data_IF_000468957078
#
_entry.id   IF_000468957078
#
_cell.length_a   1.000
_cell.length_b   1.000
_cell.length_c   1.000
_cell.angle_alpha   90.00
_cell.angle_beta   90.00
_cell.angle_gamma   90.00
#
_symmetry.space_group_name_H-M   'P 1'
#
loop_
_entity.id
_entity.type
_entity.pdbx_description
1 polymer ?
#
# COMPACT_ATOMS: atom_id res chain seq x y z
N UNK A 1 -39.62 35.76 -16.33
CA UNK A 1 -40.50 35.96 -15.05
C UNK A 1 -40.70 34.37 -14.19
N UNK A 2 -39.52 34.42 -13.97
CA UNK A 2 -39.53 32.86 -13.51
C UNK A 2 -39.75 32.61 -12.39
N UNK A 3 -40.16 33.68 -10.90
CA UNK A 3 -40.68 33.97 -10.25
C UNK A 3 -42.15 34.52 -9.78
N UNK A 4 -42.59 34.20 -11.03
CA UNK A 4 -43.92 34.65 -11.06
C UNK A 4 -45.39 33.69 -10.71
N UNK A 5 -46.49 33.96 -9.94
CA UNK A 5 -47.24 32.78 -9.71
C UNK A 5 -48.12 31.98 -10.44
N UNK A 6 -47.51 32.60 -11.73
CA UNK A 6 -48.31 31.88 -12.99
C UNK A 6 -47.19 30.96 -13.00
N UNK A 7 -46.16 30.73 -13.68
CA UNK A 7 -44.34 29.79 -13.09
C UNK A 7 -44.35 28.89 -12.47
N UNK A 8 -45.29 28.61 -10.73
CA UNK A 8 -45.14 27.45 -9.63
C UNK A 8 -45.84 26.47 -9.94
N UNK A 9 -46.99 26.43 -11.01
CA UNK A 9 -47.52 25.57 -11.12
C UNK A 9 -47.89 25.26 -12.77
N UNK A 10 -48.33 23.91 -13.09
CA UNK A 10 -48.72 23.57 -14.65
C UNK A 10 -50.31 23.70 -14.40
N UNK A 11 -50.79 24.97 -14.87
CA UNK A 11 -52.17 25.44 -14.67
C UNK A 11 -52.13 26.15 -15.70
N UNK A 12 -53.87 25.90 -16.51
CA UNK A 12 -54.48 26.26 -17.05
C UNK A 12 -53.73 27.65 -18.36
N UNK A 13 -53.65 28.42 -17.05
CA UNK A 13 -52.92 29.71 -17.40
C UNK A 13 -51.39 29.74 -17.95
N UNK A 14 -50.63 28.99 -17.36
CA UNK A 14 -49.26 28.32 -17.96
C UNK A 14 -49.28 27.80 -19.42
N UNK A 15 -49.87 26.67 -19.56
CA UNK A 15 -50.05 26.58 -20.54
C UNK A 15 -51.06 27.38 -21.90
N UNK A 16 -51.80 28.32 -21.75
CA UNK A 16 -52.40 29.27 -22.59
C UNK A 16 -51.44 29.87 -22.97
N UNK A 17 -50.04 30.47 -21.29
CA UNK A 17 -49.36 31.47 -21.97
C UNK A 17 -48.40 30.86 -22.69
N UNK A 18 -47.45 29.53 -22.48
CA UNK A 18 -46.66 28.67 -23.25
C UNK A 18 -46.80 28.72 -25.01
N UNK A 19 -48.72 28.81 -25.35
CA UNK A 19 -49.28 28.56 -26.83
C UNK A 19 -49.28 30.35 -26.92
N UNK A 20 -49.30 31.47 -26.40
CA UNK A 20 -49.44 32.35 -26.82
C UNK A 20 -48.05 33.14 -27.15
N UNK A 21 -47.22 33.17 -26.10
CA UNK A 21 -45.80 33.78 -25.79
C UNK A 21 -44.69 32.88 -26.39
N UNK A 22 -43.85 33.74 -27.09
CA UNK A 22 -42.25 33.07 -27.35
C UNK A 22 -41.68 32.40 -26.29
N UNK A 23 -41.02 31.29 -27.16
CA UNK A 23 -40.38 30.52 -26.15
C UNK A 23 -38.98 30.56 -26.26
N UNK A 24 -38.51 30.86 -24.89
CA UNK A 24 -37.56 31.81 -24.77
C UNK A 24 -36.20 30.54 -24.11
N UNK A 25 -35.64 29.55 -25.44
CA UNK A 25 -34.73 28.51 -25.37
C UNK A 25 -33.30 28.95 -24.93
N UNK A 26 -32.73 29.80 -25.87
CA UNK A 26 -31.24 30.14 -25.50
C UNK A 26 -31.50 30.97 -24.27
N UNK A 27 -32.08 31.54 -23.88
CA UNK A 27 -32.19 31.98 -22.07
C UNK A 27 -32.14 30.60 -21.16
N UNK A 28 -32.93 29.87 -21.37
CA UNK A 28 -32.81 28.45 -20.50
C UNK A 28 -31.79 27.21 -21.28
N UNK A 29 -31.44 27.40 -22.09
CA UNK A 29 -30.02 26.55 -22.63
C UNK A 29 -28.46 27.19 -21.58
N UNK A 30 -28.28 28.78 -21.32
CA UNK A 30 -27.63 28.99 -20.54
C UNK A 30 -27.69 28.53 -19.20
N UNK A 31 -28.63 27.96 -18.55
CA UNK A 31 -28.29 27.04 -16.96
C UNK A 31 -28.20 26.15 -16.99
N UNK A 32 -27.57 25.32 -18.31
CA UNK A 32 -27.21 24.28 -18.52
C UNK A 32 -25.75 23.98 -18.26
N UNK A 33 -25.54 23.56 -17.13
CA UNK A 33 -24.29 22.71 -16.68
C UNK A 33 -23.00 22.45 -17.44
N UNK A 34 -21.83 22.80 -17.36
CA UNK A 34 -20.71 22.73 -17.98
C UNK A 34 -20.75 20.61 -18.11
N UNK A 35 -20.27 20.05 -19.11
CA UNK A 35 -20.01 18.40 -19.21
C UNK A 35 -21.45 17.98 -18.79
N UNK A 36 -22.61 18.70 -19.05
CA UNK A 36 -24.04 17.60 -19.40
C UNK A 36 -23.71 16.89 -20.34
N UNK A 37 -24.79 16.23 -20.13
CA UNK A 37 -25.32 14.68 -21.39
C UNK A 37 -26.69 15.50 -21.39
N UNK A 38 -27.31 16.06 -22.94
CA UNK A 38 -28.25 16.66 -23.03
C UNK A 38 -29.25 15.16 -23.81
N UNK A 39 -29.99 15.50 -23.74
CA UNK A 39 -31.23 14.41 -24.02
C UNK A 39 -32.18 14.77 -24.85
N UNK A 40 -32.32 14.56 -26.14
CA UNK A 40 -33.54 15.33 -27.13
C UNK A 40 -34.89 14.00 -27.47
N UNK A 41 -35.91 14.53 -26.68
CA UNK A 41 -36.96 13.25 -26.52
C UNK A 41 -38.27 14.28 -27.39
N UNK A 42 -37.76 13.80 -28.35
CA UNK A 42 -39.50 14.09 -29.86
C UNK A 42 -39.12 13.15 -30.88
N UNK A 43 -39.79 12.89 -31.76
CA UNK A 43 -40.23 11.95 -32.84
C UNK A 43 -39.06 12.96 -34.17
N UNK A 44 -38.13 13.76 -34.11
CA UNK A 44 -37.11 13.76 -34.69
C UNK A 44 -36.23 14.95 -34.17
N UNK A 45 -34.82 14.25 -34.01
CA UNK A 45 -33.53 15.40 -33.66
C UNK A 45 -33.73 16.73 -34.26
N UNK A 46 -34.48 17.60 -33.95
CA UNK A 46 -34.83 18.67 -34.78
C UNK A 46 -33.87 19.85 -34.23
N UNK A 47 -33.67 19.92 -32.64
CA UNK A 47 -32.80 20.88 -31.80
C UNK A 47 -31.21 20.31 -31.67
N UNK A 48 -30.88 19.05 -32.05
CA UNK A 48 -29.79 18.61 -32.48
C UNK A 48 -28.69 19.07 -32.80
N UNK A 49 -28.87 20.04 -34.52
CA UNK A 49 -27.52 20.68 -34.25
C UNK A 49 -27.48 22.19 -33.95
N UNK A 50 -28.77 22.75 -33.82
CA UNK A 50 -28.82 24.01 -32.46
C UNK A 50 -28.33 23.69 -31.37
N UNK A 51 -28.54 22.75 -30.79
CA UNK A 51 -27.80 22.33 -29.24
C UNK A 51 -26.36 22.10 -29.55
N UNK A 52 -25.52 21.68 -30.48
CA UNK A 52 -24.32 21.25 -30.43
C UNK A 52 -23.97 22.65 -31.01
N UNK A 53 -24.58 22.96 -31.63
CA UNK A 53 -23.92 25.28 -31.76
C UNK A 53 -24.21 25.76 -30.53
N UNK A 54 -25.30 25.97 -30.35
CA UNK A 54 -25.39 26.87 -28.69
C UNK A 54 -25.05 26.29 -27.70
N UNK A 55 -24.45 25.09 -27.55
CA UNK A 55 -23.83 24.66 -26.25
C UNK A 55 -22.17 24.87 -26.57
N UNK A 56 -22.16 24.72 -24.51
CA UNK A 56 -20.52 24.77 -24.82
C UNK A 56 -19.77 23.23 -25.21
N UNK A 57 -18.83 24.25 -25.23
CA UNK A 57 -17.53 22.83 -26.16
C UNK A 57 -17.41 21.59 -24.93
N UNK A 58 -18.12 21.24 -24.16
CA UNK A 58 -17.89 19.69 -23.05
C UNK A 58 -19.27 19.16 -22.87
N UNK A 59 -20.24 20.09 -23.61
CA UNK A 59 -21.75 19.37 -23.49
C UNK A 59 -22.18 18.82 -24.66
N UNK A 60 -22.35 17.17 -24.37
CA UNK A 60 -22.55 16.12 -24.98
C UNK A 60 -24.21 15.94 -25.36
N UNK A 61 -24.73 16.57 -26.65
CA UNK A 61 -26.60 16.15 -26.85
C UNK A 61 -26.53 15.00 -27.49
N UNK A 62 -27.77 14.00 -27.04
CA UNK A 62 -27.83 12.72 -28.11
C UNK A 62 -29.57 13.06 -28.56
N UNK A 63 -30.45 12.44 -29.69
CA UNK A 63 -31.28 12.54 -30.01
C UNK A 63 -31.74 11.01 -30.21
N UNK A 64 -33.15 10.74 -29.80
CA UNK A 64 -33.52 9.86 -28.99
C UNK A 64 -34.43 9.31 -30.50
N UNK A 65 -34.93 9.82 -31.66
CA UNK A 65 -34.96 9.45 -32.75
C UNK A 65 -34.48 10.23 -34.41
N UNK A 66 -34.70 9.76 -35.31
CA UNK A 66 -34.28 10.70 -36.44
C UNK A 66 -35.28 10.03 -37.48
N UNK A 67 -35.43 11.15 -37.90
CA UNK A 67 -36.69 11.30 -39.37
C UNK A 67 -36.09 10.93 -40.64
N UNK A 68 -36.89 9.87 -41.08
CA UNK A 68 -36.22 8.94 -42.11
C UNK A 68 -35.05 8.31 -41.92
N UNK A 69 -34.77 7.97 -40.89
CA UNK A 69 -34.07 6.73 -40.15
C UNK A 69 -35.28 5.44 -40.70
N UNK A 70 -34.33 4.30 -40.92
CA UNK A 70 -35.47 3.46 -41.27
C UNK A 70 -36.21 2.72 -40.37
N UNK A 71 -35.64 2.28 -39.33
CA UNK A 71 -36.09 1.49 -38.14
C UNK A 71 -35.73 2.66 -36.91
N UNK A 72 -36.76 2.98 -36.41
CA UNK A 72 -36.70 4.08 -34.57
C UNK A 72 -36.28 3.49 -34.07
N UNK A 73 -36.46 1.91 -33.69
CA UNK A 73 -36.19 0.80 -32.81
C UNK A 73 -34.45 0.98 -32.42
N UNK A 74 -33.86 0.27 -33.69
CA UNK A 74 -32.68 0.38 -34.04
C UNK A 74 -31.50 1.83 -33.72
N UNK A 75 -32.13 2.60 -34.23
CA UNK A 75 -31.77 4.89 -33.71
C UNK A 75 -31.82 4.19 -32.21
N UNK A 76 -32.77 3.85 -31.45
CA UNK A 76 -33.22 4.31 -30.03
C UNK A 76 -31.97 3.89 -29.28
N UNK A 77 -32.21 2.23 -29.60
CA UNK A 77 -30.99 1.29 -29.20
C UNK A 77 -29.63 1.86 -29.17
N UNK A 78 -29.14 2.18 -30.34
CA UNK A 78 -28.08 2.99 -30.65
C UNK A 78 -27.85 4.09 -29.94
N UNK A 79 -28.72 5.04 -29.57
CA UNK A 79 -28.93 6.40 -29.30
C UNK A 79 -28.29 6.44 -27.27
N UNK A 80 -29.22 4.82 -26.68
CA UNK A 80 -29.07 4.58 -25.48
C UNK A 80 -27.42 3.54 -25.39
N UNK A 81 -26.93 3.01 -26.36
CA UNK A 81 -25.55 3.18 -26.86
C UNK A 81 -24.55 3.66 -26.30
N UNK A 82 -24.62 4.83 -27.03
CA UNK A 82 -24.08 6.15 -26.67
C UNK A 82 -24.19 6.83 -25.37
N UNK A 83 -25.22 6.57 -24.97
CA UNK A 83 -25.57 7.14 -23.26
C UNK A 83 -24.43 6.39 -22.60
N UNK A 84 -24.59 4.94 -22.86
CA UNK A 84 -23.41 4.15 -22.11
C UNK A 84 -22.37 4.28 -22.02
N UNK A 85 -22.05 4.80 -23.16
CA UNK A 85 -20.50 5.12 -23.20
C UNK A 85 -20.13 6.13 -22.85
N UNK A 86 -20.81 7.65 -22.49
CA UNK A 86 -20.75 8.78 -21.80
C UNK A 86 -20.86 8.50 -20.75
N UNK A 87 -21.00 7.11 -19.53
CA UNK A 87 -20.94 6.43 -18.48
C UNK A 87 -22.08 6.69 -18.22
N UNK A 88 -23.13 7.06 -18.66
CA UNK A 88 -24.53 6.64 -18.02
C UNK A 88 -25.14 5.47 -18.14
N UNK A 89 -26.23 5.03 -17.09
CA UNK A 89 -26.81 3.18 -17.09
C UNK A 89 -28.05 3.17 -17.53
N UNK A 90 -28.03 2.93 -18.34
CA UNK A 90 -29.45 2.88 -19.10
C UNK A 90 -30.17 1.38 -18.43
N UNK A 91 -31.23 0.89 -18.02
CA UNK A 91 -31.73 -0.48 -17.48
C UNK A 91 -32.60 -0.98 -18.82
N UNK A 92 -31.48 -1.26 -19.57
CA UNK A 92 -32.03 -2.23 -20.64
C UNK A 92 -33.13 -2.67 -20.50
N UNK A 93 -32.83 -3.83 -19.46
CA UNK A 93 -33.42 -5.18 -19.30
C UNK A 93 -34.90 -4.58 -18.85
N UNK A 94 -35.10 -3.62 -18.44
CA UNK A 94 -37.25 -3.17 -18.44
C UNK A 94 -38.00 -2.96 -19.54
N UNK A 95 -36.98 -2.47 -20.95
CA UNK A 95 -37.65 -2.53 -22.13
C UNK A 95 -37.76 -3.88 -22.77
N UNK A 96 -37.79 -4.95 -22.31
CA UNK A 96 -38.09 -6.13 -22.58
C UNK A 96 -38.69 -6.99 -21.26
N UNK A 97 -39.53 -8.20 -21.57
CA UNK A 97 -39.91 -9.25 -20.56
C UNK A 97 -39.24 -9.54 -19.98
N UNK A 98 -39.27 -9.77 -18.14
CA UNK A 98 -38.75 -10.61 -17.74
C UNK A 98 -37.96 -11.65 -17.59
N UNK A 99 -36.80 -12.17 -17.44
CA UNK A 99 -35.98 -13.31 -17.41
C UNK A 99 -35.89 -14.41 -16.98
N UNK A 100 -36.81 -15.32 -17.05
CA UNK A 100 -36.81 -16.38 -15.84
C UNK A 100 -35.69 -16.69 -16.11
N UNK A 101 -35.03 -17.03 -14.51
CA UNK A 101 -34.05 -18.03 -13.84
C UNK A 101 -34.17 -19.15 -13.28
N UNK A 102 -33.27 -20.15 -13.03
CA UNK A 102 -32.08 -20.23 -13.73
C UNK A 102 -31.90 -20.41 -15.22
N UNK A 103 -30.82 -19.69 -15.77
CA UNK A 103 -30.64 -19.91 -16.83
C UNK A 103 -30.46 -21.87 -17.28
N UNK A 104 -30.77 -21.58 -18.83
CA UNK A 104 -31.21 -22.96 -19.50
C UNK A 104 -29.48 -23.18 -19.79
N UNK A 105 -29.08 -24.70 -19.21
CA UNK A 105 -27.64 -25.39 -19.88
C UNK A 105 -27.64 -25.26 -21.17
N UNK A 106 -26.17 -24.91 -21.39
CA UNK A 106 -25.73 -24.54 -22.12
C UNK A 106 -25.43 -22.79 -22.69
N UNK A 107 -25.88 -22.01 -21.65
CA UNK A 107 -25.59 -20.45 -21.90
C UNK A 107 -24.02 -20.32 -21.86
N UNK A 108 -23.74 -19.82 -22.77
CA UNK A 108 -22.15 -19.35 -22.47
C UNK A 108 -21.70 -18.36 -21.25
N UNK A 109 -20.39 -19.46 -20.92
CA UNK A 109 -19.74 -18.49 -19.31
C UNK A 109 -19.42 -16.99 -20.05
N UNK A 110 -19.46 -15.91 -19.03
CA UNK A 110 -19.08 -14.69 -18.81
C UNK A 110 -17.21 -14.22 -18.88
N UNK A 111 -17.08 -15.59 -17.77
CA UNK A 111 -15.79 -15.65 -17.12
C UNK A 111 -14.52 -15.35 -18.13
N UNK A 112 -14.25 -16.26 -19.51
CA UNK A 112 -13.42 -16.23 -20.34
C UNK A 112 -13.42 -14.72 -21.17
N UNK A 113 -14.81 -14.26 -20.91
CA UNK A 113 -15.01 -12.70 -22.17
C UNK A 113 -14.26 -11.61 -21.04
N UNK A 114 -14.15 -12.05 -20.03
CA UNK A 114 -13.82 -10.57 -19.22
C UNK A 114 -12.28 -10.54 -19.18
N UNK A 115 -11.55 -9.49 -19.30
CA UNK A 115 -10.02 -9.35 -19.82
C UNK A 115 -9.82 -8.08 -19.03
N UNK A 116 -8.41 -8.02 -18.32
CA UNK A 116 -7.80 -6.87 -17.29
C UNK A 116 -6.51 -6.90 -17.99
N UNK A 117 -6.12 -5.59 -17.63
CA UNK A 117 -4.92 -5.09 -17.81
C UNK A 117 -3.75 -6.07 -17.18
N UNK A 118 -2.90 -6.43 -17.55
CA UNK A 118 -2.04 -7.60 -16.77
C UNK A 118 -0.67 -7.47 -17.61
N UNK A 119 -0.33 -5.87 -17.73
CA UNK A 119 1.27 -5.72 -18.57
C UNK A 119 2.18 -5.21 -17.02
N UNK A 120 1.30 -5.06 -15.47
CA UNK A 120 2.22 -4.79 -15.15
C UNK A 120 2.39 -6.54 -14.12
N UNK A 121 3.91 -7.27 -14.10
CA UNK A 121 4.12 -8.10 -13.48
C UNK A 121 3.80 -8.25 -11.72
N UNK A 122 3.41 -8.45 -10.79
CA UNK A 122 3.79 -8.21 -9.53
C UNK A 122 4.66 -9.48 -8.89
N UNK A 123 5.45 -9.26 -8.18
CA UNK A 123 6.63 -10.29 -7.77
C UNK A 123 5.91 -11.44 -6.63
N UNK A 124 6.09 -12.52 -7.32
CA UNK A 124 5.47 -13.79 -7.60
C UNK A 124 6.64 -14.32 -6.47
N UNK A 125 6.53 -14.62 -4.99
CA UNK A 125 7.32 -15.70 -4.31
C UNK A 125 7.64 -17.40 -4.98
N UNK A 126 8.75 -17.38 -6.00
CA UNK A 126 9.13 -18.49 -6.34
C UNK A 126 9.26 -19.52 -5.41
N UNK A 127 8.75 -20.59 -4.92
CA UNK A 127 9.25 -21.34 -3.63
C UNK A 127 9.59 -22.14 -4.89
N UNK A 128 10.79 -21.72 -5.33
CA UNK A 128 11.80 -23.27 -6.12
C UNK A 128 11.65 -24.08 -4.83
N UNK A 129 11.38 -25.10 -5.12
CA UNK A 129 12.07 -26.51 -3.98
C UNK A 129 13.47 -26.62 -4.60
N UNK A 130 14.70 -25.69 -4.46
CA UNK A 130 15.83 -26.13 -4.54
C UNK A 130 15.93 -26.74 -3.68
N UNK A 131 16.56 -28.22 -3.38
CA UNK A 131 17.07 -28.75 -1.84
C UNK A 131 17.94 -27.78 -1.01
N UNK A 132 17.34 -27.25 0.04
CA UNK A 132 17.48 -26.83 1.44
C UNK A 132 18.85 -27.54 1.28
N UNK A 133 19.87 -27.38 0.73
CA UNK A 133 21.03 -27.49 1.21
C UNK A 133 20.90 -27.04 2.23
N UNK A 134 20.84 -26.95 3.23
CA UNK A 134 21.28 -26.87 4.69
C UNK A 134 22.19 -26.33 5.06
N UNK A 135 22.94 -25.10 4.36
CA UNK A 135 24.14 -24.68 4.10
C UNK A 135 24.53 -24.22 5.62
N UNK A 136 25.80 -24.73 6.00
CA UNK A 136 26.69 -24.07 7.13
C UNK A 136 26.81 -22.38 6.87
N UNK A 137 26.92 -22.15 5.71
CA UNK A 137 27.31 -20.79 4.90
C UNK A 137 25.85 -20.06 4.52
N UNK A 138 25.95 -18.99 4.42
CA UNK A 138 24.42 -17.85 4.50
C UNK A 138 25.17 -16.34 4.02
N UNK A 139 24.92 -16.24 2.47
CA UNK A 139 25.16 -14.95 2.29
C UNK A 139 24.06 -13.80 2.44
N UNK A 140 24.34 -12.62 3.49
CA UNK A 140 23.14 -11.60 3.62
C UNK A 140 23.80 -10.32 2.67
N UNK A 141 22.69 -9.43 1.77
CA UNK A 141 22.99 -8.29 1.45
C UNK A 141 21.79 -7.51 2.36
N UNK A 142 22.90 -6.25 2.82
CA UNK A 142 21.94 -5.39 3.56
C UNK A 142 22.17 -3.95 2.35
N UNK A 143 20.96 -3.21 2.12
CA UNK A 143 20.68 -1.87 1.64
C UNK A 143 19.86 -0.98 2.56
N UNK A 144 20.18 0.32 2.28
CA UNK A 144 19.37 1.40 3.10
C UNK A 144 18.13 1.75 2.25
N UNK A 145 18.04 0.83 0.77
CA UNK A 145 17.04 1.45 -0.22
C UNK A 145 15.98 0.70 -0.06
N UNK A 146 16.36 -0.40 1.03
CA UNK A 146 15.40 -1.90 1.14
C UNK A 146 14.48 -1.29 2.56
N UNK A 147 13.03 -1.19 2.31
CA UNK A 147 12.22 -1.02 3.56
C UNK A 147 12.55 -1.54 4.76
N UNK A 148 12.76 -2.79 5.07
CA UNK A 148 13.31 -4.01 5.71
C UNK A 148 14.05 -3.34 6.39
N UNK A 149 15.47 -2.84 5.66
CA UNK A 149 16.57 -1.94 6.60
C UNK A 149 16.80 -0.81 6.75
N UNK A 150 15.86 0.04 6.08
CA UNK A 150 15.76 1.16 6.07
C UNK A 150 16.00 1.88 7.79
N UNK A 151 15.43 1.14 8.82
CA UNK A 151 15.65 1.86 10.07
C UNK A 151 17.34 1.63 10.76
N UNK A 152 17.99 0.74 9.74
CA UNK A 152 19.80 0.94 10.03
C UNK A 152 20.48 2.08 9.82
N UNK A 153 19.59 2.99 9.49
CA UNK A 153 20.00 4.25 8.96
C UNK A 153 20.25 5.21 10.27
N UNK A 154 19.15 4.78 11.45
CA UNK A 154 19.29 5.43 12.94
C UNK A 154 20.13 4.98 13.59
N UNK A 155 21.16 3.95 13.31
CA UNK A 155 22.19 3.62 14.32
C UNK A 155 23.98 4.46 14.06
N UNK A 156 23.88 5.74 14.13
CA UNK A 156 25.11 6.66 14.26
C UNK A 156 25.82 6.63 15.06
N UNK A 157 27.47 6.47 14.94
CA UNK A 157 28.12 6.71 16.18
C UNK A 157 29.54 7.04 15.19
N UNK A 158 29.61 8.43 16.17
CA UNK A 158 31.16 9.45 15.63
C UNK A 158 30.61 9.89 13.81
N UNK A 159 29.38 10.21 13.60
CA UNK A 159 29.11 10.92 12.47
C UNK A 159 28.76 9.19 11.23
N UNK A 160 29.51 8.09 11.76
CA UNK A 160 28.97 7.36 10.80
C UNK A 160 28.43 6.46 10.99
N UNK A 161 27.39 5.69 9.95
CA UNK A 161 26.12 4.93 10.28
C UNK A 161 26.68 4.03 10.53
N UNK A 162 27.02 2.71 11.09
CA UNK A 162 27.83 1.46 11.35
C UNK A 162 26.55 0.35 11.63
N UNK A 163 27.16 -0.71 10.81
CA UNK A 163 25.86 -1.94 11.69
C UNK A 163 26.07 -2.33 12.99
N UNK A 164 25.20 -2.31 13.48
CA UNK A 164 24.90 -2.62 14.27
C UNK A 164 25.30 -3.81 14.88
N UNK A 165 26.37 -3.96 16.46
CA UNK A 165 26.64 -5.16 17.23
C UNK A 165 25.69 -6.14 17.10
N UNK A 166 24.43 -5.76 17.91
CA UNK A 166 23.51 -6.95 17.76
C UNK A 166 22.70 -6.92 16.69
N UNK A 167 22.82 -6.34 15.39
CA UNK A 167 22.92 -6.99 14.25
C UNK A 167 23.44 -7.75 13.70
N UNK A 168 24.43 -8.50 13.95
CA UNK A 168 25.50 -9.56 13.66
C UNK A 168 24.98 -10.42 14.49
N UNK A 169 24.20 -10.65 15.56
CA UNK A 169 23.87 -11.43 16.44
C UNK A 169 23.01 -11.77 15.77
N UNK A 170 21.61 -10.97 15.37
CA UNK A 170 20.84 -11.29 14.62
C UNK A 170 21.01 -12.25 13.24
N UNK A 171 21.77 -11.59 12.89
CA UNK A 171 22.09 -12.33 11.36
C UNK A 171 22.30 -13.65 11.66
N UNK A 172 23.34 -14.03 12.72
CA UNK A 172 23.79 -15.39 13.20
C UNK A 172 22.57 -16.43 14.03
N UNK A 173 21.62 -15.70 14.30
CA UNK A 173 20.09 -15.83 15.00
C UNK A 173 19.04 -16.37 13.35
N UNK A 174 19.43 -15.37 12.66
CA UNK A 174 18.51 -16.09 10.93
C UNK A 174 19.18 -17.15 10.68
N UNK A 175 20.47 -17.11 10.60
CA UNK A 175 21.27 -18.72 9.48
C UNK A 175 20.98 -19.55 10.84
N UNK A 176 21.01 -19.69 11.85
CA UNK A 176 20.16 -20.81 13.25
C UNK A 176 18.74 -21.29 12.77
N UNK A 177 18.07 -20.79 12.60
CA UNK A 177 16.28 -20.58 12.66
C UNK A 177 16.27 -21.61 10.80
N UNK A 178 17.12 -20.54 9.80
CA UNK A 178 17.09 -21.14 8.76
C UNK A 178 17.56 -22.87 8.62
N UNK A 179 18.70 -23.28 9.32
CA UNK A 179 19.67 -24.37 9.52
C UNK A 179 18.17 -25.56 10.12
N UNK A 180 17.32 -24.85 10.75
CA UNK A 180 16.75 -25.89 11.92
C UNK A 180 15.02 -26.15 11.11
N UNK A 181 15.21 -24.73 10.08
CA UNK A 181 13.91 -25.20 9.54
C UNK A 181 12.86 -24.14 10.16
N UNK A 182 13.01 -23.41 11.24
CA UNK A 182 11.86 -22.95 12.01
C UNK A 182 11.99 -21.48 11.65
N UNK A 183 11.26 -20.54 11.99
CA UNK A 183 11.29 -19.03 12.37
C UNK A 183 12.21 -19.21 13.33
N UNK A 184 13.02 -18.07 12.58
CA UNK A 184 14.48 -17.94 13.80
C UNK A 184 13.98 -17.02 15.38
N UNK A 185 13.08 -16.24 15.20
CA UNK A 185 12.32 -15.76 16.22
C UNK A 185 11.67 -17.02 17.30
N UNK A 186 11.52 -17.72 17.09
CA UNK A 186 11.24 -18.99 17.84
C UNK A 186 12.19 -20.09 18.03
N UNK A 187 13.01 -19.55 17.98
CA UNK A 187 14.45 -20.75 18.17
C UNK A 187 14.94 -19.72 19.07
N UNK A 188 14.96 -20.54 20.57
CA UNK A 188 15.76 -20.27 21.26
C UNK A 188 17.35 -20.36 21.69
N UNK A 189 18.09 -19.43 21.56
CA UNK A 189 19.29 -19.24 21.20
C UNK A 189 20.51 -18.75 22.54
N UNK A 190 21.71 -19.09 22.35
CA UNK A 190 22.34 -18.57 23.29
C UNK A 190 23.63 -18.71 22.54
N UNK A 191 24.64 -17.63 22.85
CA UNK A 191 25.57 -17.27 22.36
C UNK A 191 26.78 -16.95 23.47
N UNK A 192 27.95 -17.44 23.34
CA UNK A 192 28.99 -17.86 24.05
C UNK A 192 30.17 -17.44 23.36
N UNK A 193 31.22 -17.09 23.78
CA UNK A 193 32.68 -16.23 23.77
C UNK A 193 32.69 -15.07 22.19
N UNK A 194 31.46 -14.46 22.05
CA UNK A 194 31.37 -13.70 21.42
C UNK A 194 32.31 -12.11 20.98
N UNK A 195 32.74 -11.92 19.84
CA UNK A 195 34.02 -11.49 20.10
C UNK A 195 33.80 -10.62 18.55
N UNK A 196 34.06 -8.73 18.80
CA UNK A 196 33.29 -8.36 17.62
C UNK A 196 35.16 -7.78 17.69
N UNK A 197 35.64 -8.20 16.59
CA UNK A 197 36.80 -7.82 15.85
C UNK A 197 36.24 -6.14 15.05
N UNK A 198 36.02 -5.95 14.17
CA UNK A 198 35.52 -4.57 13.89
C UNK A 198 34.34 -4.48 13.70
N UNK A 199 33.68 -2.89 13.50
CA UNK A 199 32.58 -1.95 13.26
C UNK A 199 32.81 -2.23 11.63
N UNK A 200 31.67 -2.35 10.68
CA UNK A 200 31.29 -1.88 9.80
C UNK A 200 30.73 -0.76 9.51
N UNK A 201 31.11 0.25 8.12
CA UNK A 201 29.95 1.36 7.78
C UNK A 201 29.45 0.75 7.03
N UNK A 202 27.82 1.20 7.26
CA UNK A 202 26.52 0.56 5.97
C UNK A 202 26.99 2.22 4.69
N UNK A 203 27.21 2.00 3.42
CA UNK A 203 27.49 2.88 2.60
C UNK A 203 26.03 3.58 2.39
N UNK A 204 26.18 4.65 2.08
CA UNK A 204 24.73 6.06 1.73
C UNK A 204 24.01 5.18 0.60
N UNK A 205 25.02 4.72 -0.37
CA UNK A 205 24.68 4.11 -1.59
C UNK A 205 25.21 2.24 -2.07
N UNK A 206 24.77 1.76 -2.35
CA UNK A 206 25.29 0.65 -2.90
C UNK A 206 24.81 -0.97 -1.55
N UNK A 207 25.30 -1.84 -1.59
CA UNK A 207 24.68 -2.85 -0.34
C UNK A 207 26.47 -3.52 -0.02
N UNK A 208 26.00 -3.95 1.47
CA UNK A 208 26.60 -4.25 2.13
C UNK A 208 26.79 -5.66 2.04
N UNK A 209 27.93 -6.80 2.03
CA UNK A 209 27.06 -8.09 2.04
C UNK A 209 28.64 -8.65 3.30
N UNK A 210 27.66 -9.89 3.62
CA UNK A 210 27.84 -10.40 5.06
C UNK A 210 28.01 -11.71 4.68
N UNK A 211 29.06 -12.62 4.99
CA UNK A 211 29.02 -14.22 4.84
C UNK A 211 28.77 -14.73 6.33
N UNK A 212 28.34 -16.01 7.07
CA UNK A 212 27.70 -15.84 7.90
C UNK A 212 27.91 -17.01 7.78
N UNK A 213 28.71 -18.13 8.21
CA UNK A 213 29.64 -19.57 9.11
C UNK A 213 28.70 -19.74 10.30
N UNK A 214 28.46 -21.07 10.03
CA UNK A 214 28.38 -22.08 11.51
C UNK A 214 28.79 -23.23 11.07
N UNK A 215 29.51 -24.00 12.30
CA UNK A 215 29.85 -24.95 12.13
C UNK A 215 29.15 -26.06 12.98
N UNK A 216 28.50 -26.87 12.33
CA UNK A 216 26.93 -27.80 13.02
C UNK A 216 27.38 -28.18 14.00
N UNK A 217 28.64 -28.81 14.03
CA UNK A 217 28.76 -29.74 15.41
C UNK A 217 29.62 -29.39 16.37
N UNK A 218 30.31 -28.02 16.13
CA UNK A 218 31.09 -27.44 17.35
C UNK A 218 29.97 -26.28 17.53
N UNK A 219 29.07 -25.67 16.96
CA UNK A 219 28.52 -24.52 17.18
C UNK A 219 29.69 -23.12 16.61
N UNK A 220 30.99 -23.34 16.03
CA UNK A 220 31.63 -21.82 16.32
C UNK A 220 30.92 -21.22 14.78
N UNK A 221 30.58 -20.09 15.26
CA UNK A 221 30.11 -19.06 13.80
C UNK A 221 31.35 -18.00 13.45
N UNK A 222 31.27 -17.78 12.76
CA UNK A 222 31.94 -16.49 11.69
C UNK A 222 31.26 -15.46 10.82
N UNK A 223 31.12 -14.29 11.19
CA UNK A 223 30.41 -13.32 10.18
C UNK A 223 31.38 -12.90 9.62
N UNK A 224 31.96 -12.45 8.35
CA UNK A 224 32.78 -11.89 7.36
C UNK A 224 32.44 -11.01 6.30
N UNK A 225 32.74 -9.82 6.40
CA UNK A 225 32.50 -8.93 5.26
C UNK A 225 33.71 -9.12 3.84
N UNK A 226 33.61 -9.37 2.86
CA UNK A 226 34.27 -9.44 1.91
C UNK A 226 35.52 -10.11 2.34
N UNK A 227 35.31 -11.18 2.65
CA UNK A 227 36.28 -12.75 3.50
C UNK A 227 37.17 -12.12 4.94
N UNK A 228 36.69 -11.08 5.23
CA UNK A 228 37.87 -10.43 6.59
C UNK A 228 36.38 -10.72 7.09
N UNK A 229 37.19 -11.44 8.92
CA UNK A 229 35.90 -11.79 10.05
C UNK A 229 35.81 -10.14 10.42
N UNK A 230 34.48 -10.07 10.99
CA UNK A 230 33.83 -8.51 11.49
C UNK A 230 33.13 -9.26 13.02
N UNK A 231 33.11 -10.95 13.12
CA UNK A 231 32.41 -11.26 14.84
C UNK A 231 32.58 -12.51 14.69
N UNK A 232 32.93 -13.56 15.57
CA UNK A 232 32.92 -14.74 15.76
C UNK A 232 32.33 -15.15 16.95
N UNK A 233 32.16 -16.42 17.27
CA UNK A 233 31.88 -16.82 18.63
C UNK A 233 31.01 -18.20 18.40
N UNK A 234 30.59 -18.63 19.57
CA UNK A 234 30.20 -19.55 19.91
C UNK A 234 28.20 -19.65 19.67
N UNK A 235 27.91 -20.47 19.28
CA UNK A 235 26.01 -20.29 19.05
C UNK A 235 25.47 -21.55 19.24
N UNK A 236 24.71 -22.20 19.81
CA UNK A 236 23.97 -23.33 20.54
C UNK A 236 22.44 -22.78 20.69
N UNK A 237 21.16 -23.94 20.45
CA UNK A 237 19.84 -23.93 21.18
C UNK A 237 20.29 -24.54 22.16
N UNK A 238 19.84 -24.39 23.20
CA UNK A 238 19.70 -24.86 24.16
C UNK A 238 18.76 -25.74 24.71
N UNK A 239 19.36 -26.86 25.04
CA UNK A 239 18.19 -27.97 25.49
C UNK A 239 16.93 -27.89 26.36
N UNK A 240 16.83 -27.11 27.29
CA UNK A 240 16.45 -26.68 28.34
C UNK A 240 16.77 -25.41 28.49
N UNK A 241 15.70 -24.27 28.43
CA UNK A 241 15.79 -22.55 28.21
C UNK A 241 15.88 -22.38 29.71
N UNK A 242 15.08 -22.97 30.74
CA UNK A 242 14.98 -22.39 32.31
C UNK A 242 16.58 -23.15 32.30
N UNK A 243 17.81 -23.66 32.04
CA UNK A 243 18.96 -23.42 32.41
C UNK A 243 19.54 -22.38 31.83
N UNK A 244 19.35 -21.71 31.69
CA UNK A 244 20.14 -20.59 30.98
C UNK A 244 19.82 -19.40 31.69
N UNK A 245 18.50 -19.39 32.08
CA UNK A 245 17.99 -18.15 32.39
C UNK A 245 18.22 -17.92 33.68
N UNK A 246 18.83 -16.54 34.14
CA UNK A 246 18.62 -16.24 35.62
C UNK A 246 17.48 -15.62 36.04
N UNK A 247 16.61 -15.90 37.12
CA UNK A 247 15.48 -15.12 37.72
C UNK A 247 16.10 -14.17 38.83
N UNK A 248 16.08 -12.76 37.92
CA UNK A 248 16.57 -11.97 38.43
C UNK A 248 14.83 -11.28 39.03
N UNK A 249 14.66 -11.24 40.41
CA UNK A 249 13.83 -10.23 41.10
C UNK A 249 13.77 -8.90 40.58
N UNK A 250 13.01 -8.22 40.30
CA UNK A 250 12.56 -7.47 39.84
C UNK A 250 13.19 -6.14 40.74
N UNK A 251 13.66 -5.11 40.24
CA UNK A 251 14.42 -3.99 41.18
C UNK A 251 13.57 -3.35 41.74
N UNK A 252 13.69 -3.96 43.36
CA UNK A 252 12.84 -3.00 43.89
C UNK A 252 12.55 -1.17 43.75
N UNK A 253 11.64 -0.83 43.71
CA UNK A 253 12.01 0.79 43.08
C UNK A 253 12.82 1.40 44.51
N UNK A 254 14.12 1.83 43.80
CA UNK A 254 14.54 2.68 45.00
C UNK A 254 13.99 3.87 45.14
N UNK A 255 13.25 4.12 46.67
CA UNK A 255 12.53 5.10 46.76
C UNK A 255 13.91 6.13 47.68
N UNK A 256 14.86 7.19 46.92
CA UNK A 256 15.60 7.65 47.18
C UNK A 256 15.50 9.34 46.57
N UNK A 257 15.73 10.23 47.63
CA UNK A 257 15.15 11.40 47.07
C UNK A 257 16.64 12.23 46.45
N UNK A 258 17.26 11.73 45.88
CA UNK A 258 18.36 11.46 45.82
C UNK A 258 18.58 10.92 44.07
N UNK A 259 17.58 10.34 43.76
CA UNK A 259 17.66 10.12 42.32
C UNK A 259 16.97 10.94 41.79
N UNK A 260 17.49 11.16 40.16
CA UNK A 260 17.34 12.18 39.61
C UNK A 260 16.79 10.79 38.32
N UNK A 261 15.42 11.47 37.89
CA UNK A 261 14.40 10.77 36.14
C UNK A 261 15.12 11.47 34.81
N UNK A 262 15.92 10.70 34.64
CA UNK A 262 16.77 11.02 33.16
C UNK A 262 15.57 10.49 31.95
N UNK A 263 14.88 11.31 31.47
CA UNK A 263 13.69 11.45 30.69
C UNK A 263 14.49 10.99 29.21
N UNK A 264 13.80 9.85 28.18
CA UNK A 264 14.56 10.24 26.98
C UNK A 264 15.40 10.92 26.37
N UNK A 265 15.07 11.99 26.41
CA UNK A 265 15.76 12.93 25.99
C UNK A 265 17.10 13.45 26.36
N UNK A 266 17.28 13.14 27.43
CA UNK A 266 18.37 13.26 28.37
C UNK A 266 19.40 12.18 27.96
N UNK A 267 18.89 11.06 28.10
CA UNK A 267 19.87 10.03 28.00
C UNK A 267 20.38 10.18 26.90
N UNK A 268 19.47 10.07 25.28
CA UNK A 268 19.85 10.65 23.69
C UNK A 268 20.94 11.49 24.12
N UNK A 269 20.62 12.59 24.76
CA UNK A 269 21.50 14.25 24.72
C UNK A 269 22.90 13.79 25.31
N UNK A 270 22.86 13.23 26.62
CA UNK A 270 24.19 12.57 26.89
C UNK A 270 25.01 11.44 25.81
N UNK A 271 24.76 10.39 25.22
CA UNK A 271 24.86 9.71 24.67
C UNK A 271 25.66 10.38 23.26
N UNK A 272 24.30 11.37 23.01
CA UNK A 272 25.24 12.26 21.93
C UNK A 272 26.54 13.09 21.93
N UNK A 273 26.34 13.28 23.15
CA UNK A 273 27.41 14.20 23.90
C UNK A 273 29.03 13.12 23.53
N UNK A 274 28.65 12.34 23.84
CA UNK A 274 29.68 10.21 23.81
C UNK A 274 29.75 10.35 22.40
N UNK A 275 29.47 10.84 21.26
CA UNK A 275 29.49 10.23 19.72
C UNK A 275 28.58 9.20 19.40
N UNK A 276 27.32 9.07 20.48
CA UNK A 276 25.98 7.89 20.25
C UNK A 276 24.96 8.72 19.18
N UNK A 277 25.23 9.00 18.05
CA UNK A 277 24.29 9.86 17.58
C UNK A 277 23.00 8.79 17.43
N UNK A 278 22.21 8.53 17.79
CA UNK A 278 21.43 7.46 17.37
C UNK A 278 20.41 8.61 17.22
N UNK A 279 19.00 7.80 16.23
CA UNK A 279 18.08 8.35 15.54
C UNK A 279 16.97 6.76 15.88
N UNK A 280 15.51 7.67 15.46
CA UNK A 280 14.42 7.23 14.99
C UNK A 280 14.32 5.26 16.18
N UNK A 281 14.31 4.14 15.37
CA UNK A 281 14.16 2.81 16.89
C UNK A 281 15.43 2.69 16.93
N UNK A 282 16.58 3.46 16.77
CA UNK A 282 17.68 2.89 18.00
C UNK A 282 17.65 3.73 19.23
N UNK A 283 16.45 5.02 19.15
CA UNK A 283 16.04 5.51 20.35
C UNK A 283 14.71 4.77 21.38
N UNK A 284 15.00 3.74 21.87
CA UNK A 284 14.15 3.13 22.49
C UNK A 284 14.69 2.75 24.06
N UNK A 285 14.90 3.51 24.67
CA UNK A 285 14.90 4.15 25.68
C UNK A 285 13.93 5.36 26.39
N UNK A 286 13.24 4.65 27.67
CA UNK A 286 12.01 5.54 27.81
C UNK A 286 12.89 6.65 28.87
N UNK A 287 13.16 6.05 29.99
CA UNK A 287 13.56 6.59 31.09
C UNK A 287 14.97 5.80 31.74
N UNK A 288 15.59 6.62 32.76
CA UNK A 288 16.55 5.64 33.56
C UNK A 288 17.01 6.57 34.91
N UNK A 289 17.64 6.12 35.62
CA UNK A 289 17.46 6.87 36.93
C UNK A 289 19.38 7.37 36.32
N UNK A 290 19.82 7.65 37.33
CA UNK A 290 21.47 8.27 37.62
C UNK A 290 22.12 7.43 38.15
N UNK A 291 21.70 6.07 38.61
CA UNK A 291 22.68 4.83 39.20
C UNK A 291 22.50 4.15 37.52
N UNK A 292 21.73 4.00 36.68
CA UNK A 292 21.72 3.32 34.97
C UNK A 292 20.33 2.17 35.77
N UNK A 293 19.92 2.20 36.34
CA UNK A 293 18.44 1.58 37.07
C UNK A 293 17.12 2.47 35.94
#
# INVERSE_FOLDING_TARGET
>A
EWNTPIATDLSAAYITNNLLKPVLFEEASRHIPHNAITIEIAPHGLLHPILEYSLNKGITNIALTERGYPDGTEWLLTSLGKLYELGLQPQLANLYPPVQYPVSRGTRMISPLVRWEHSEDWYIMRCITESKDKSSEQSVSISLQDESTEYLSGHIVDGRNLFPATGYLELVWKSVGLMTGQNYTEVPIVFEDVRFHRATSIPKQGELHFTVMILKVSGKFEVTESNTPVVSGLVRVPMKVSHEMVALEAPRPIVNDELLELSSRDIYKYLRLRGYEYQGLFCGLVCADNHGG
#
